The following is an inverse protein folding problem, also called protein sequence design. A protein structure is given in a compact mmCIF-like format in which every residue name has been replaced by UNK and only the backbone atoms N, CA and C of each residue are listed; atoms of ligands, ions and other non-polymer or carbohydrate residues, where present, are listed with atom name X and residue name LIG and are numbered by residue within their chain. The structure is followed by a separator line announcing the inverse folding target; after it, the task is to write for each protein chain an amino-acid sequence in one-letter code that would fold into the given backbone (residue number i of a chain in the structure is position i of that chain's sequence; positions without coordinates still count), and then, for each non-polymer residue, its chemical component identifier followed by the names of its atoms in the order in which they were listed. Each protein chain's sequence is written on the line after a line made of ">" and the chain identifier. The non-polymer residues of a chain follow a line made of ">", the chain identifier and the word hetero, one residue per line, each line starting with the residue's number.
data_IF_336445701106
#
_entry.id   IF_336445701106
#
_cell.length_a   1.000
_cell.length_b   1.000
_cell.length_c   1.000
_cell.angle_alpha   90.00
_cell.angle_beta   90.00
_cell.angle_gamma   90.00
#
_symmetry.space_group_name_H-M   'P 1'
#
loop_
_entity.id
_entity.type
_entity.pdbx_description
1 polymer ?
#
# COMPACT_ATOMS: atom_id res chain seq x y z
N UNK A 1 8.69 13.94 -6.52
CA UNK A 1 8.17 13.24 -7.79
C UNK A 1 6.82 12.44 -7.48
N UNK A 2 5.82 12.77 -7.64
CA UNK A 2 4.57 12.21 -7.63
C UNK A 2 4.87 10.06 -8.20
N UNK A 3 5.14 9.56 -6.88
CA UNK A 3 6.08 8.27 -7.27
C UNK A 3 4.04 7.54 -7.99
N UNK A 4 3.97 6.62 -8.97
CA UNK A 4 2.63 6.10 -9.28
C UNK A 4 3.01 5.27 -8.11
N UNK A 5 1.43 4.67 -7.16
CA UNK A 5 1.40 3.65 -7.47
C UNK A 5 1.20 2.21 -7.85
N UNK A 6 2.37 1.64 -7.42
CA UNK A 6 2.65 0.09 -8.05
C UNK A 6 0.97 -1.09 -8.33
N UNK A 7 0.66 -0.84 -6.77
CA UNK A 7 -0.07 -2.12 -6.87
C UNK A 7 -1.29 -1.30 -5.52
N UNK A 8 -2.65 -1.81 -5.38
CA UNK A 8 -3.35 -1.30 -4.32
C UNK A 8 -4.23 -2.85 -4.85
N UNK A 9 -4.71 -3.39 -3.21
CA UNK A 9 -5.45 -4.05 -2.68
C UNK A 9 -6.38 -3.17 -1.75
N UNK A 10 -7.63 -3.97 -2.21
CA UNK A 10 -9.07 -3.34 -1.43
C UNK A 10 -9.61 -4.01 -0.78
N UNK A 11 -10.21 -3.64 0.41
CA UNK A 11 -11.55 -4.40 1.32
C UNK A 11 -12.79 -3.60 1.55
N UNK A 12 -13.74 -3.26 1.02
CA UNK A 12 -14.28 -2.30 2.05
C UNK A 12 -13.57 -0.83 1.47
N UNK A 13 -13.72 -0.52 2.94
CA UNK A 13 -13.11 1.31 3.10
C UNK A 13 -11.69 0.85 2.81
N UNK A 14 -11.34 -0.67 3.62
CA UNK A 14 -9.79 -0.25 3.54
C UNK A 14 -8.97 -0.64 2.33
N UNK A 15 -7.98 -0.09 2.24
CA UNK A 15 -6.84 -0.31 1.13
C UNK A 15 -5.21 0.26 1.56
N UNK A 16 -4.49 -1.31 0.81
CA UNK A 16 -2.99 -1.02 1.17
C UNK A 16 -2.90 -0.79 -0.53
N UNK A 17 -1.94 0.19 -0.13
CA UNK A 17 -1.46 0.53 -1.66
C UNK A 17 0.50 0.38 -1.43
N UNK A 18 0.60 -0.49 -2.53
CA UNK A 18 2.27 -0.25 -2.64
C UNK A 18 2.77 0.91 -3.83
N UNK A 19 3.70 1.25 -3.52
CA UNK A 19 4.66 2.10 -3.66
C UNK A 19 5.90 1.44 -4.42
N UNK A 20 6.89 1.43 -5.30
CA UNK A 20 7.90 1.74 -5.92
C UNK A 20 8.56 3.20 -5.71
N UNK A 21 9.85 3.02 -4.66
CA UNK A 21 10.54 4.15 -4.62
C UNK A 21 12.02 4.23 -5.24
N UNK A 22 12.50 4.99 -5.48
CA UNK A 22 13.89 5.14 -6.02
C UNK A 22 14.42 6.08 -5.33
N UNK A 23 15.53 5.73 -4.79
CA UNK A 23 16.52 6.19 -4.25
C UNK A 23 17.54 6.32 -5.25
N UNK A 24 18.75 7.40 -4.91
CA UNK A 24 19.90 8.03 -5.86
C UNK A 24 20.59 8.68 -4.33
N UNK A 25 21.88 7.83 -4.52
CA UNK A 25 22.86 8.25 -3.17
C UNK A 25 23.97 8.27 -3.93
N UNK A 26 24.69 9.12 -4.34
CA UNK A 26 25.83 9.78 -4.70
C UNK A 26 25.56 8.71 -6.38
N UNK A 27 26.42 8.05 -6.83
CA UNK A 27 26.36 6.73 -8.31
C UNK A 27 25.63 5.56 -7.65
N UNK A 28 24.77 5.68 -6.60
CA UNK A 28 23.96 4.17 -6.66
C UNK A 28 22.66 4.48 -6.71
N UNK A 29 21.79 3.90 -7.39
CA UNK A 29 20.66 3.75 -7.33
C UNK A 29 19.65 2.45 -7.15
N UNK A 30 19.32 2.94 -6.08
CA UNK A 30 18.66 1.63 -5.45
C UNK A 30 17.23 1.85 -5.63
N UNK A 31 16.17 0.54 -5.87
CA UNK A 31 14.26 0.46 -5.27
C UNK A 31 14.55 -0.23 -4.44
N UNK A 32 13.42 0.77 -3.63
CA UNK A 32 12.29 -0.29 -2.77
C UNK A 32 11.27 -0.34 -2.39
N UNK A 33 10.51 -1.21 -2.09
CA UNK A 33 8.88 -0.51 -2.34
C UNK A 33 8.30 -0.55 -0.47
N UNK A 34 7.23 -0.17 -0.53
CA UNK A 34 6.54 0.69 1.09
C UNK A 34 5.20 0.36 0.67
N UNK A 35 4.47 0.21 1.56
CA UNK A 35 2.83 -0.30 1.62
C UNK A 35 2.23 0.86 2.70
N UNK A 36 1.31 1.71 2.03
CA UNK A 36 0.61 2.47 2.57
C UNK A 36 -0.73 1.80 2.93
N UNK A 37 -1.30 2.06 4.06
CA UNK A 37 -2.47 1.34 4.78
C UNK A 37 -3.77 2.21 4.77
N UNK A 38 -4.72 2.55 3.95
CA UNK A 38 -5.89 3.88 4.32
C UNK A 38 -6.36 2.87 4.64
N UNK A 39 -7.86 3.65 5.60
CA UNK A 39 -9.62 4.08 5.67
C UNK A 39 -9.79 5.00 5.00
N UNK A 40 -10.35 4.97 3.77
CA UNK A 40 -11.50 5.69 3.15
C UNK A 40 -12.78 5.28 3.49
N UNK A 41 -13.52 7.10 4.28
CA UNK A 41 -14.37 7.21 4.47
C UNK A 41 -15.05 8.52 4.37
N UNK A 42 -16.35 9.02 4.66
CA UNK A 42 -17.14 10.25 3.91
C UNK A 42 -17.25 10.85 5.21
N UNK A 43 -16.86 12.42 5.33
CA UNK A 43 -16.64 13.04 6.02
C UNK A 43 -18.03 13.82 6.33
N UNK A 44 -18.73 14.81 7.08
CA UNK A 44 -19.47 15.34 7.70
C UNK A 44 -20.12 16.40 6.41
N UNK A 45 -19.40 16.97 5.50
CA UNK A 45 -19.61 17.02 4.16
C UNK A 45 -19.57 16.89 2.96
N UNK A 46 -19.90 15.23 3.47
CA UNK A 46 -19.54 14.46 1.89
C UNK A 46 -18.26 14.31 1.46
N UNK A 47 -17.45 14.68 1.54
CA UNK A 47 -16.48 14.29 1.04
C UNK A 47 -15.68 13.45 1.95
N UNK A 48 -14.87 12.30 0.85
CA UNK A 48 -13.97 11.14 0.39
C UNK A 48 -13.11 11.56 1.28
N UNK A 49 -12.67 11.01 2.56
CA UNK A 49 -11.17 11.38 3.29
C UNK A 49 -10.82 10.36 3.26
N UNK A 50 -9.39 10.47 3.63
CA UNK A 50 -8.43 9.39 3.89
C UNK A 50 -7.95 9.37 5.31
N UNK A 51 -7.54 7.97 6.56
CA UNK A 51 -7.55 8.20 7.53
C UNK A 51 -6.43 6.42 7.99
N UNK A 52 -5.50 6.80 8.94
CA UNK A 52 -4.94 5.73 9.55
C UNK A 52 -5.12 4.79 10.53
N UNK A 53 -6.58 5.36 10.85
CA UNK A 53 -6.97 4.94 12.09
C UNK A 53 -8.48 3.79 12.39
N UNK A 54 -7.66 2.71 12.04
CA UNK A 54 -8.65 1.89 12.32
C UNK A 54 -9.75 1.29 12.96
N UNK A 55 -10.55 0.59 13.11
CA UNK A 55 -12.05 0.59 14.10
C UNK A 55 -11.49 -1.24 14.06
N UNK A 56 -12.05 -1.77 14.95
CA UNK A 56 -12.05 -3.50 15.02
C UNK A 56 -12.86 -4.18 13.62
N UNK A 57 -13.73 -3.73 12.99
CA UNK A 57 -14.24 -4.20 11.57
C UNK A 57 -13.05 -3.86 10.44
N UNK A 58 -12.10 -2.96 10.69
CA UNK A 58 -11.38 -3.04 9.67
C UNK A 58 -10.24 -3.70 9.99
N UNK A 59 -9.74 -4.34 11.13
CA UNK A 59 -8.74 -4.98 11.21
C UNK A 59 -9.00 -6.03 10.78
N UNK A 60 -9.95 -7.00 10.17
CA UNK A 60 -9.78 -8.69 9.12
C UNK A 60 -9.65 -7.98 7.68
N UNK A 61 -10.30 -7.17 7.58
CA UNK A 61 -9.78 -6.34 6.22
C UNK A 61 -8.53 -5.77 5.80
N UNK A 62 -7.70 -5.27 7.18
CA UNK A 62 -6.54 -5.02 6.88
C UNK A 62 -5.97 -6.10 7.05
N UNK A 63 -5.94 -7.25 7.86
CA UNK A 63 -4.82 -8.31 7.54
C UNK A 63 -5.37 -8.58 6.20
N UNK A 64 -6.23 -8.79 5.78
CA UNK A 64 -6.49 -9.38 4.38
C UNK A 64 -5.57 -8.83 2.99
N UNK A 65 -6.05 -7.05 3.15
CA UNK A 65 -5.14 -6.68 2.14
C UNK A 65 -3.68 -6.63 2.55
N UNK A 66 -3.05 -6.71 3.61
CA UNK A 66 -1.76 -6.66 3.74
C UNK A 66 -1.34 -8.77 3.26
N UNK A 67 -1.71 -9.11 3.64
CA UNK A 67 -1.79 -10.69 3.43
C UNK A 67 -1.07 -10.24 1.59
N UNK A 68 -2.06 -10.33 0.80
CA UNK A 68 -2.23 -9.55 -0.15
C UNK A 68 -1.08 -9.20 -0.98
N UNK A 69 -0.88 -8.01 -0.05
CA UNK A 69 0.07 -7.19 -0.48
C UNK A 69 1.62 -7.89 -0.05
N UNK A 70 1.87 -8.84 0.99
CA UNK A 70 2.98 -9.46 1.00
C UNK A 70 3.25 -10.55 0.01
N UNK A 71 1.69 -11.27 -0.06
CA UNK A 71 2.26 -12.42 -1.40
C UNK A 71 2.68 -11.51 -2.79
N UNK A 72 2.17 -10.25 -2.73
CA UNK A 72 2.99 -9.47 -4.40
C UNK A 72 4.21 -9.42 -4.22
N UNK A 73 4.72 -8.60 -3.08
CA UNK A 73 6.18 -8.49 -3.42
C UNK A 73 6.64 -9.52 -3.12
N UNK A 74 6.71 -10.49 -2.33
CA UNK A 74 7.28 -11.89 -2.14
C UNK A 74 7.69 -12.84 -3.04
N UNK A 75 6.15 -12.64 -4.23
CA UNK A 75 6.76 -13.49 -5.51
C UNK A 75 7.57 -12.41 -7.15
N UNK A 76 7.24 -11.51 -6.40
CA UNK A 76 7.82 -10.21 -8.01
C UNK A 76 9.50 -10.30 -7.27
N UNK A 77 10.01 -10.86 -6.04
CA UNK A 77 11.43 -10.53 -5.64
C UNK A 77 11.32 -11.87 -6.02
N UNK A 78 11.28 -12.89 -6.22
CA UNK A 78 11.10 -14.09 -6.29
C UNK A 78 11.58 -14.01 -8.14
N UNK A 79 10.58 -13.34 -8.79
CA UNK A 79 10.96 -13.34 -10.14
C UNK A 79 12.27 -12.10 -10.35
N UNK A 80 12.05 -11.67 -9.83
CA UNK A 80 13.63 -10.07 -10.30
C UNK A 80 15.10 -11.78 -9.58
N UNK A 81 14.58 -12.44 -8.84
CA UNK A 81 16.09 -13.35 -8.84
C UNK A 81 16.74 -14.26 -9.61
N UNK A 82 15.45 -14.58 -10.57
CA UNK A 82 15.77 -15.66 -11.46
C UNK A 82 15.92 -15.08 -12.76
#
# INVERSE_FOLDING_TARGET
>A
MSSKPEMRFKAGSITATIWKNEQETGEKRFSYYTVSLDRNYRDKNGSWQKTNSMRINDLPKAALVLNKAYDYLATKQEESAA
#
